data_IF_894359487909
#
_entry.id   IF_894359487909
#
_cell.length_a   1.000
_cell.length_b   1.000
_cell.length_c   1.000
_cell.angle_alpha   90.00
_cell.angle_beta   90.00
_cell.angle_gamma   90.00
#
_symmetry.space_group_name_H-M   'P 1'
#
loop_
_entity.id
_entity.type
_entity.pdbx_description
1 polymer ?
#
# COMPACT_ATOMS: atom_id res chain seq x y z
N UNK A 1 -43.15 24.02 30.37
CA UNK A 1 -43.91 24.83 28.70
C UNK A 1 -42.90 24.08 28.35
N UNK A 2 -44.00 23.66 26.87
CA UNK A 2 -43.41 23.07 25.66
C UNK A 2 -42.13 23.73 24.71
N UNK A 3 -41.33 22.91 24.33
CA UNK A 3 -40.95 22.96 22.68
C UNK A 3 -41.22 21.34 22.25
N UNK A 4 -41.61 21.09 21.49
CA UNK A 4 -41.37 19.79 20.37
C UNK A 4 -40.05 19.80 19.40
N UNK A 5 -39.24 18.76 19.55
CA UNK A 5 -39.06 18.49 17.89
C UNK A 5 -39.33 17.23 17.39
N UNK A 6 -39.68 17.85 15.71
CA UNK A 6 -39.92 17.03 15.29
C UNK A 6 -39.48 15.70 15.28
N UNK A 7 -40.02 14.02 15.43
CA UNK A 7 -40.20 12.97 15.38
C UNK A 7 -39.88 12.50 13.69
N UNK A 8 -38.61 12.62 13.11
CA UNK A 8 -38.99 12.54 11.51
C UNK A 8 -37.45 12.52 11.27
N UNK A 9 -36.42 11.68 11.30
CA UNK A 9 -35.21 10.84 10.26
C UNK A 9 -34.45 9.52 10.69
N UNK A 10 -35.22 8.85 11.08
CA UNK A 10 -34.93 7.82 11.64
C UNK A 10 -35.79 6.40 11.18
N UNK A 11 -35.82 5.61 9.48
CA UNK A 11 -36.28 4.89 9.55
C UNK A 11 -36.08 4.49 8.18
N UNK A 12 -35.64 5.32 7.14
CA UNK A 12 -35.03 4.86 5.42
C UNK A 12 -34.02 4.21 5.39
N UNK A 13 -32.92 3.80 5.88
CA UNK A 13 -31.96 3.03 5.82
C UNK A 13 -31.90 1.84 6.56
N UNK A 14 -32.82 1.94 7.76
CA UNK A 14 -33.08 0.69 8.29
C UNK A 14 -34.48 -0.37 7.66
N UNK A 15 -35.26 0.52 7.14
CA UNK A 15 -35.91 -0.21 6.16
C UNK A 15 -35.76 -0.78 5.10
N UNK A 16 -34.77 -0.22 4.15
CA UNK A 16 -34.07 -0.27 2.53
C UNK A 16 -33.17 -1.98 3.36
N UNK A 17 -32.55 -1.79 4.76
CA UNK A 17 -31.80 -3.12 4.58
C UNK A 17 -32.34 -3.92 5.97
N UNK A 18 -34.14 -4.34 5.92
CA UNK A 18 -34.72 -4.70 6.29
C UNK A 18 -35.71 -5.67 5.11
N UNK A 19 -35.68 -4.55 3.60
CA UNK A 19 -36.57 -5.70 2.60
C UNK A 19 -35.13 -5.93 2.17
N UNK A 20 -34.11 -5.87 2.28
CA UNK A 20 -33.29 -6.70 2.19
C UNK A 20 -33.05 -7.93 2.42
N UNK A 21 -33.52 -8.16 3.60
CA UNK A 21 -33.98 -9.59 4.32
C UNK A 21 -34.93 -9.89 4.09
N UNK A 22 -35.80 -9.57 3.63
CA UNK A 22 -37.34 -10.06 3.34
C UNK A 22 -37.98 -10.70 2.11
N UNK A 23 -36.40 -10.24 1.20
CA UNK A 23 -36.71 -10.44 -0.43
C UNK A 23 -36.11 -11.53 -0.72
N UNK A 24 -35.15 -13.04 0.17
CA UNK A 24 -34.69 -13.96 0.14
C UNK A 24 -35.43 -14.63 -0.96
N UNK A 25 -36.13 -14.01 -2.04
CA UNK A 25 -36.79 -14.68 -3.54
C UNK A 25 -35.17 -15.78 -3.69
N UNK A 26 -35.63 -17.11 -4.41
CA UNK A 26 -34.33 -17.85 -4.75
C UNK A 26 -33.44 -16.79 -6.34
N UNK A 27 -34.06 -15.73 -6.51
CA UNK A 27 -33.11 -15.16 -7.75
C UNK A 27 -32.77 -13.88 -7.45
N UNK A 28 -32.63 -13.41 -5.63
CA UNK A 28 -31.97 -13.11 -5.19
C UNK A 28 -30.24 -13.33 -5.13
N UNK A 29 -28.90 -12.59 -5.74
CA UNK A 29 -27.86 -12.62 -6.19
C UNK A 29 -27.07 -13.02 -4.66
N UNK A 30 -27.81 -12.81 -3.69
CA UNK A 30 -27.35 -13.44 -2.49
C UNK A 30 -28.50 -14.02 -1.85
N UNK A 31 -29.10 -14.58 -2.01
CA UNK A 31 -30.30 -15.68 -1.43
C UNK A 31 -29.93 -16.22 -0.23
N UNK A 32 -29.44 -16.68 0.54
CA UNK A 32 -28.88 -16.84 1.67
C UNK A 32 -27.86 -15.85 2.31
N UNK A 33 -28.30 -14.67 1.99
CA UNK A 33 -27.45 -13.22 2.88
C UNK A 33 -25.68 -13.69 3.22
N UNK A 34 -24.88 -14.62 2.88
CA UNK A 34 -23.69 -14.63 3.08
C UNK A 34 -22.46 -13.95 2.60
N UNK A 35 -22.84 -12.96 1.44
CA UNK A 35 -21.72 -11.91 1.28
C UNK A 35 -22.49 -10.62 2.17
N UNK A 36 -23.41 -10.81 2.61
CA UNK A 36 -23.83 -9.47 3.09
C UNK A 36 -23.26 -9.85 4.78
N UNK A 37 -23.03 -11.34 5.25
CA UNK A 37 -22.42 -11.68 6.78
C UNK A 37 -21.13 -11.55 6.35
N UNK A 38 -20.32 -11.38 5.29
CA UNK A 38 -18.81 -11.67 5.07
C UNK A 38 -18.88 -10.36 4.96
N UNK A 39 -19.45 -9.33 4.18
CA UNK A 39 -19.28 -7.54 5.23
C UNK A 39 -19.59 -7.35 6.29
N UNK A 40 -20.44 -7.71 6.96
CA UNK A 40 -20.76 -7.38 7.89
C UNK A 40 -19.53 -7.28 9.10
N UNK A 41 -19.01 -8.80 9.40
CA UNK A 41 -18.07 -9.56 9.81
C UNK A 41 -16.84 -8.15 9.53
N UNK A 42 -16.50 -7.80 8.33
CA UNK A 42 -15.47 -7.23 8.11
C UNK A 42 -15.81 -5.61 8.68
N UNK A 43 -16.60 -5.60 8.48
CA UNK A 43 -17.16 -4.00 9.25
C UNK A 43 -16.98 -3.45 10.64
N UNK A 44 -17.84 -4.88 11.20
CA UNK A 44 -17.64 -5.49 12.38
C UNK A 44 -15.89 -5.08 12.92
N UNK A 45 -15.01 -6.02 12.18
CA UNK A 45 -13.51 -5.64 12.72
C UNK A 45 -12.89 -4.57 12.43
N UNK A 46 -13.16 -4.19 11.27
CA UNK A 46 -12.45 -2.98 11.08
C UNK A 46 -12.98 -1.82 12.30
N UNK A 47 -14.17 -1.97 12.37
CA UNK A 47 -14.80 -0.74 13.79
C UNK A 47 -14.44 -1.33 15.10
N UNK A 48 -14.14 -2.59 15.36
CA UNK A 48 -13.73 -2.88 16.96
C UNK A 48 -12.70 -2.26 17.44
N UNK A 49 -11.53 -2.02 16.55
CA UNK A 49 -10.32 -1.82 17.14
C UNK A 49 -10.16 0.35 16.71
N UNK A 50 -11.51 0.53 16.39
CA UNK A 50 -11.00 2.13 16.31
C UNK A 50 -11.67 3.05 16.98
N UNK A 51 -11.43 2.50 18.55
CA UNK A 51 -11.76 3.39 19.62
C UNK A 51 -12.51 4.38 19.24
N UNK A 52 -13.95 4.67 19.00
CA UNK A 52 -15.09 5.67 19.15
C UNK A 52 -14.12 6.61 17.80
N UNK A 53 -13.24 6.83 17.04
CA UNK A 53 -12.75 7.63 16.35
C UNK A 53 -13.33 8.04 15.04
N UNK A 54 -14.33 6.84 14.67
CA UNK A 54 -15.34 7.24 13.53
C UNK A 54 -16.36 7.88 13.93
N UNK A 55 -16.74 8.56 13.99
CA UNK A 55 -17.70 9.40 14.74
C UNK A 55 -19.27 9.40 13.21
N UNK A 56 -18.71 8.96 12.06
CA UNK A 56 -19.41 8.84 10.98
C UNK A 56 -18.88 8.13 10.38
N UNK A 57 -19.88 7.15 9.70
CA UNK A 57 -19.70 6.24 8.31
C UNK A 57 -20.73 6.17 7.13
N UNK A 58 -20.48 6.35 6.15
CA UNK A 58 -20.71 6.49 5.32
C UNK A 58 -20.10 5.14 4.18
N UNK A 59 -21.52 4.21 3.56
CA UNK A 59 -21.40 3.00 3.18
C UNK A 59 -22.12 2.75 1.92
N UNK A 60 -21.01 2.66 0.69
CA UNK A 60 -21.52 3.09 -0.82
C UNK A 60 -21.47 1.47 -1.26
N UNK A 61 -22.42 1.50 -1.70
CA UNK A 61 -22.88 -0.15 -2.77
C UNK A 61 -23.11 0.08 -3.90
N UNK A 62 -21.88 -0.32 -4.25
CA UNK A 62 -21.87 -0.26 -5.39
C UNK A 62 -23.19 0.55 -6.33
N UNK A 63 -23.17 -0.27 -7.49
CA UNK A 63 -24.08 -0.54 -8.40
C UNK A 63 -25.86 -0.48 -7.64
N UNK A 64 -25.85 -1.48 -6.42
CA UNK A 64 -26.33 -0.65 -5.81
C UNK A 64 -27.25 0.51 -5.36
N UNK A 65 -26.13 1.26 -4.83
CA UNK A 65 -26.70 2.36 -4.83
C UNK A 65 -27.18 3.57 -5.77
N UNK A 66 -26.83 3.26 -6.94
CA UNK A 66 -27.12 3.80 -8.02
C UNK A 66 -28.39 3.31 -8.30
N UNK A 67 -29.44 4.51 -9.05
CA UNK A 67 -31.23 4.15 -9.79
C UNK A 67 -30.67 3.11 -10.37
N UNK A 68 -31.29 1.73 -9.85
CA UNK A 68 -31.22 0.98 -10.71
C UNK A 68 -31.96 0.08 -12.30
N UNK A 69 -31.34 -0.31 -13.30
CA UNK A 69 -32.32 -0.63 -14.10
C UNK A 69 -33.30 -1.07 -13.74
N UNK A 70 -34.69 -0.66 -14.43
CA UNK A 70 -35.85 -0.77 -13.65
C UNK A 70 -36.25 -2.43 -14.26
N UNK A 71 -37.41 -3.28 -13.85
CA UNK A 71 -37.55 -4.72 -14.22
C UNK A 71 -38.68 -4.28 -15.79
N UNK A 72 -38.32 -4.43 -16.78
CA UNK A 72 -38.36 -4.84 -18.05
C UNK A 72 -40.02 -5.63 -18.54
N UNK A 73 -39.87 -6.52 -17.46
CA UNK A 73 -41.10 -7.67 -17.72
C UNK A 73 -42.05 -6.94 -16.46
N UNK A 74 -41.68 -6.13 -15.44
CA UNK A 74 -42.66 -5.38 -14.79
C UNK A 74 -43.14 -4.22 -15.11
N UNK A 75 -42.77 -3.81 -16.40
CA UNK A 75 -42.88 -2.42 -16.51
C UNK A 75 -42.50 -0.97 -15.93
N UNK A 76 -41.82 -1.81 -14.64
CA UNK A 76 -40.51 -0.42 -14.15
C UNK A 76 -39.72 0.08 -15.20
N UNK A 77 -39.64 1.77 -15.50
CA UNK A 77 -39.04 2.46 -15.72
C UNK A 77 -38.42 3.34 -15.19
N UNK A 78 -37.16 3.74 -15.30
CA UNK A 78 -36.64 5.05 -14.61
C UNK A 78 -36.77 6.18 -15.55
N UNK A 79 -37.48 7.21 -14.80
CA UNK A 79 -37.86 8.76 -15.48
C UNK A 79 -36.84 9.46 -15.82
N UNK A 80 -36.84 10.44 -16.29
CA UNK A 80 -35.63 11.16 -17.19
C UNK A 80 -34.74 11.94 -15.88
N UNK A 81 -35.40 11.96 -14.70
CA UNK A 81 -34.54 12.38 -13.78
C UNK A 81 -33.61 11.17 -12.87
N UNK A 82 -34.02 9.85 -13.12
CA UNK A 82 -33.85 8.86 -12.16
C UNK A 82 -32.25 8.57 -13.37
N UNK A 83 -32.29 8.50 -14.70
CA UNK A 83 -31.29 8.32 -15.37
C UNK A 83 -30.44 9.35 -15.06
N UNK A 84 -30.64 10.63 -14.98
CA UNK A 84 -29.34 11.94 -14.99
C UNK A 84 -28.87 11.46 -13.83
N UNK A 85 -29.40 11.06 -12.82
CA UNK A 85 -28.85 10.99 -11.18
C UNK A 85 -27.93 9.37 -11.28
N UNK A 86 -28.69 8.43 -12.17
CA UNK A 86 -27.60 7.06 -12.50
C UNK A 86 -26.56 7.78 -13.57
N UNK A 87 -26.62 8.50 -13.97
CA UNK A 87 -25.37 8.47 -15.01
C UNK A 87 -24.40 9.52 -14.75
N UNK A 88 -24.80 10.71 -13.30
CA UNK A 88 -23.79 11.44 -12.85
C UNK A 88 -23.71 10.46 -11.78
N UNK A 89 -24.22 9.81 -10.90
CA UNK A 89 -23.27 8.88 -10.15
C UNK A 89 -22.61 7.56 -10.38
N UNK A 90 -22.97 7.55 -11.83
CA UNK A 90 -21.48 6.37 -12.75
C UNK A 90 -20.51 7.22 -12.71
N UNK A 91 -20.56 8.32 -13.29
CA UNK A 91 -19.61 9.14 -13.29
C UNK A 91 -19.03 9.64 -12.06
N UNK A 92 -19.19 9.26 -10.91
CA UNK A 92 -18.49 9.19 -9.49
C UNK A 92 -17.88 8.25 -9.03
N UNK A 93 -18.12 7.35 -9.04
CA UNK A 93 -17.70 5.64 -8.79
C UNK A 93 -15.95 5.82 -9.21
N UNK A 94 -15.21 6.01 -10.34
CA UNK A 94 -14.00 5.89 -10.14
C UNK A 94 -13.28 7.21 -8.98
N UNK A 95 -14.09 8.28 -8.46
CA UNK A 95 -13.58 8.79 -7.65
C UNK A 95 -13.37 8.41 -6.17
N UNK A 96 -15.07 8.07 -6.23
CA UNK A 96 -15.61 6.94 -4.76
C UNK A 96 -14.23 5.97 -4.61
N UNK A 97 -13.91 5.01 -5.54
CA UNK A 97 -13.30 3.88 -5.26
C UNK A 97 -11.49 4.29 -5.11
N UNK A 98 -11.02 5.03 -6.04
CA UNK A 98 -9.74 5.43 -6.23
C UNK A 98 -9.41 6.27 -4.95
N UNK A 99 -9.93 7.26 -4.29
CA UNK A 99 -10.04 8.35 -3.09
C UNK A 99 -8.92 7.06 -2.15
N UNK A 100 -7.96 8.34 -1.83
CA UNK A 100 -6.90 7.50 -0.78
C UNK A 100 -7.79 7.13 0.22
N UNK A 101 -8.96 7.94 1.19
CA UNK A 101 -9.38 7.62 2.21
C UNK A 101 -10.47 6.95 2.64
N UNK A 102 -10.59 5.71 1.28
CA UNK A 102 -11.92 5.31 1.28
C UNK A 102 -11.31 3.67 1.01
N UNK A 103 -12.42 3.04 2.00
CA UNK A 103 -12.06 1.65 2.25
C UNK A 103 -12.89 0.82 1.03
N UNK A 104 -11.94 0.05 0.17
CA UNK A 104 -12.91 -0.73 -0.98
C UNK A 104 -12.95 -2.33 -0.47
N UNK A 105 -13.74 -2.93 -0.30
CA UNK A 105 -14.16 -4.28 0.16
C UNK A 105 -15.33 -5.19 -0.87
N UNK A 106 -13.67 -5.73 -1.44
CA UNK A 106 -13.79 -6.88 -3.17
C UNK A 106 -14.61 -8.16 -2.19
N UNK A 107 -15.73 -8.63 -2.72
CA UNK A 107 -16.20 -10.09 -2.85
C UNK A 107 -15.84 -10.73 -4.23
N UNK A 108 -14.68 -11.21 -4.12
CA UNK A 108 -13.81 -11.59 -4.83
C UNK A 108 -13.98 -13.61 -5.19
N UNK A 109 -14.33 -14.08 -4.37
CA UNK A 109 -14.78 -15.48 -4.02
C UNK A 109 -16.09 -15.54 -3.73
N UNK A 110 -16.97 -16.87 -3.79
CA UNK A 110 -18.04 -17.27 -2.94
C UNK A 110 -17.48 -17.68 -1.51
N UNK A 111 -18.37 -17.86 -0.36
CA UNK A 111 -18.86 -18.49 0.99
C UNK A 111 -18.10 -20.07 1.19
N UNK A 112 -17.13 -20.24 1.16
CA UNK A 112 -16.95 -21.88 1.71
C UNK A 112 -18.13 -22.73 1.36
N UNK A 113 -17.74 -23.97 0.78
CA UNK A 113 -18.99 -24.61 0.06
C UNK A 113 -20.00 -24.37 -0.44
N UNK A 114 -20.08 -22.97 -1.00
CA UNK A 114 -20.89 -22.50 -2.42
C UNK A 114 -20.13 -22.60 -3.64
N UNK A 115 -21.17 -23.28 -4.30
CA UNK A 115 -20.32 -23.50 -5.80
C UNK A 115 -21.55 -22.60 -7.16
N UNK A 116 -20.61 -22.28 -7.83
CA UNK A 116 -20.90 -21.53 -8.78
C UNK A 116 -22.55 -21.89 -9.71
N UNK A 117 -22.71 -23.49 -9.53
CA UNK A 117 -23.56 -24.25 -9.83
C UNK A 117 -25.18 -24.10 -8.77
N UNK A 118 -24.82 -23.48 -7.55
CA UNK A 118 -25.79 -23.36 -6.72
C UNK A 118 -26.54 -21.99 -7.08
N UNK A 119 -26.12 -21.12 -8.47
CA UNK A 119 -26.59 -19.58 -8.53
C UNK A 119 -27.64 -19.88 -9.49
N UNK A 120 -28.55 -19.04 -9.48
CA UNK A 120 -30.25 -19.13 -10.65
C UNK A 120 -29.70 -19.10 -11.79
N UNK A 121 -29.86 -19.26 -12.98
CA UNK A 121 -29.67 -19.65 -14.30
C UNK A 121 -29.64 -18.27 -14.50
N UNK A 122 -29.01 -17.99 -15.60
CA UNK A 122 -28.31 -16.53 -16.19
C UNK A 122 -27.38 -15.63 -14.92
N UNK A 123 -27.58 -15.61 -13.88
CA UNK A 123 -25.95 -15.42 -13.26
C UNK A 123 -24.66 -15.54 -13.79
N UNK A 124 -24.25 -14.23 -13.34
CA UNK A 124 -22.53 -14.47 -14.24
C UNK A 124 -21.50 -15.29 -13.27
N UNK A 125 -21.23 -15.95 -13.68
CA UNK A 125 -20.64 -17.59 -12.53
C UNK A 125 -19.00 -16.98 -13.24
N UNK A 126 -18.49 -16.15 -13.85
CA UNK A 126 -17.48 -15.84 -14.25
C UNK A 126 -16.34 -15.44 -12.93
N UNK A 127 -14.91 -16.16 -12.97
CA UNK A 127 -14.79 -15.16 -12.03
C UNK A 127 -14.58 -13.83 -11.91
N UNK A 128 -14.32 -13.34 -10.46
CA UNK A 128 -13.99 -11.76 -10.63
C UNK A 128 -13.24 -11.12 -11.74
N UNK A 129 -12.18 -11.17 -11.88
CA UNK A 129 -11.25 -10.42 -12.61
C UNK A 129 -11.52 -10.69 -14.08
N UNK A 130 -12.74 -11.58 -14.39
CA UNK A 130 -12.56 -11.89 -15.82
C UNK A 130 -13.97 -10.84 -16.26
N UNK A 131 -14.33 -10.40 -15.06
CA UNK A 131 -15.65 -9.28 -15.31
C UNK A 131 -15.10 -7.78 -15.95
N UNK A 132 -15.26 -7.33 -16.61
CA UNK A 132 -15.22 -5.84 -17.44
C UNK A 132 -15.39 -5.29 -15.66
N UNK A 133 -16.55 -4.83 -15.67
CA UNK A 133 -17.01 -4.05 -14.25
C UNK A 133 -16.16 -4.14 -13.02
N UNK A 134 -16.02 -5.48 -12.30
CA UNK A 134 -14.84 -6.05 -11.43
C UNK A 134 -13.32 -5.35 -11.59
N UNK A 135 -13.13 -6.04 -12.89
CA UNK A 135 -11.27 -5.21 -13.09
C UNK A 135 -11.38 -3.92 -13.70
N UNK A 136 -12.62 -3.27 -13.63
CA UNK A 136 -12.62 -1.52 -13.37
C UNK A 136 -12.20 -1.01 -12.07
N UNK A 137 -13.20 -1.73 -11.06
CA UNK A 137 -13.67 -1.45 -9.61
C UNK A 137 -11.79 -2.16 -8.95
N UNK A 138 -11.49 -2.67 -9.44
CA UNK A 138 -10.68 -3.29 -8.86
C UNK A 138 -9.19 -2.46 -9.17
N UNK A 139 -9.45 -1.99 -10.40
CA UNK A 139 -8.79 -1.11 -11.02
C UNK A 139 -8.37 0.64 -10.62
N UNK A 140 -9.68 0.93 -10.31
CA UNK A 140 -9.68 2.18 -9.49
C UNK A 140 -9.35 1.87 -8.10
N UNK A 141 -9.30 1.13 -7.53
CA UNK A 141 -9.19 1.05 -6.23
C UNK A 141 -7.38 0.59 -6.15
N UNK A 142 -7.32 0.22 -6.82
CA UNK A 142 -5.43 0.68 -7.67
C UNK A 142 -4.83 1.16 -7.76
N UNK A 143 -5.43 2.75 -7.78
CA UNK A 143 -4.98 3.71 -8.36
C UNK A 143 -3.85 4.20 -7.03
N UNK A 144 -4.71 5.08 -6.51
CA UNK A 144 -3.74 5.92 -5.35
C UNK A 144 -3.96 5.54 -3.99
N UNK A 145 -5.12 4.83 -3.45
CA UNK A 145 -4.52 4.67 -2.17
C UNK A 145 -3.64 2.81 -1.63
N UNK A 146 -3.40 3.26 -0.11
CA UNK A 146 -2.90 2.11 0.30
C UNK A 146 -3.29 0.31 0.22
N UNK A 147 -2.65 -0.26 0.09
CA UNK A 147 -2.91 -1.81 0.26
C UNK A 147 -4.46 -2.44 1.35
N UNK A 148 -3.76 -1.65 2.85
CA UNK A 148 -4.79 -1.73 4.01
C UNK A 148 -6.07 -0.98 3.19
N UNK A 149 -6.23 -0.42 2.62
CA UNK A 149 -7.63 0.17 1.81
C UNK A 149 -8.19 -0.76 0.78
N UNK A 150 -7.80 -1.42 0.29
CA UNK A 150 -8.12 -2.68 -0.68
C UNK A 150 -8.19 -3.58 -0.24
N UNK A 151 -9.22 -3.87 0.33
CA UNK A 151 -9.41 -5.31 0.78
C UNK A 151 -10.21 -6.49 -0.08
N UNK A 152 -9.52 -7.74 0.05
CA UNK A 152 -10.16 -8.84 -1.06
C UNK A 152 -10.69 -9.33 0.06
N UNK A 153 -12.21 -9.41 0.50
CA UNK A 153 -13.16 -10.20 1.40
C UNK A 153 -13.09 -11.42 0.65
N UNK A 154 -12.51 -11.95 -0.59
CA UNK A 154 -12.99 -13.35 -0.51
C UNK A 154 -11.80 -14.15 0.06
N UNK A 155 -10.82 -13.56 0.49
CA UNK A 155 -10.11 -14.01 1.13
C UNK A 155 -10.26 -14.49 2.34
N UNK A 156 -11.58 -14.29 3.41
CA UNK A 156 -11.21 -14.36 4.38
C UNK A 156 -11.63 -15.49 5.23
N UNK A 157 -11.79 -16.42 6.01
CA UNK A 157 -11.50 -17.92 6.24
C UNK A 157 -12.84 -17.49 6.96
N UNK A 158 -13.65 -18.81 7.24
CA UNK A 158 -14.83 -19.23 7.52
C UNK A 158 -14.20 -19.63 9.37
N UNK A 159 -15.16 -19.54 9.96
CA UNK A 159 -15.07 -20.15 11.61
C UNK A 159 -13.84 -18.85 12.02
N UNK A 160 -12.97 -17.96 11.73
CA UNK A 160 -12.41 -17.20 12.11
C UNK A 160 -12.94 -15.76 12.37
N UNK A 161 -12.54 -15.52 13.61
CA UNK A 161 -13.29 -13.88 14.39
C UNK A 161 -11.95 -12.95 13.88
N UNK A 162 -12.48 -12.18 12.94
CA UNK A 162 -11.33 -10.87 12.78
C UNK A 162 -11.26 -9.18 13.84
N UNK A 163 -9.92 -9.18 13.70
CA UNK A 163 -9.65 -8.06 14.19
C UNK A 163 -9.34 -7.01 13.22
N UNK A 164 -9.06 -5.93 12.91
CA UNK A 164 -8.87 -5.01 12.07
C UNK A 164 -7.15 -5.52 11.48
N UNK A 165 -6.17 -5.49 12.50
CA UNK A 165 -4.76 -6.41 11.91
C UNK A 165 -5.05 -7.47 10.78
N UNK A 166 -5.81 -8.53 11.72
CA UNK A 166 -5.35 -9.71 10.89
C UNK A 166 -6.90 -9.55 10.04
N UNK A 167 -7.45 -9.04 9.12
CA UNK A 167 -8.05 -8.80 8.66
C UNK A 167 -8.11 -8.09 7.35
N UNK A 168 -6.95 -6.93 8.16
CA UNK A 168 -5.97 -5.99 6.62
C UNK A 168 -4.99 -7.22 6.29
N UNK A 169 -4.30 -8.23 7.30
CA UNK A 169 -3.29 -8.70 6.64
C UNK A 169 -3.69 -9.70 5.99
N UNK A 170 -4.50 -10.23 6.41
CA UNK A 170 -5.65 -11.56 5.57
C UNK A 170 -5.90 -11.17 4.13
N UNK A 171 -6.56 -10.29 4.60
CA UNK A 171 -7.25 -9.70 2.63
C UNK A 171 -6.56 -9.32 2.01
N UNK A 172 -5.03 -8.79 2.40
CA UNK A 172 -4.40 -8.21 1.31
C UNK A 172 -2.75 -9.27 1.35
N UNK A 173 -2.90 -10.14 1.43
CA UNK A 173 -1.86 -11.66 1.09
C UNK A 173 -1.86 -11.46 -0.51
N UNK A 174 -0.84 -12.76 -0.80
CA UNK A 174 -1.04 -13.05 -1.71
C UNK A 174 -1.17 -12.04 -3.39
N UNK A 175 0.16 -11.51 -3.25
CA UNK A 175 0.03 -10.68 -5.06
C UNK A 175 -1.16 -9.41 -4.68
N UNK A 176 -1.87 -9.02 -3.47
CA UNK A 176 -2.07 -8.03 -3.22
C UNK A 176 -2.98 -7.25 -4.63
N UNK A 177 -2.89 -5.82 -4.22
CA UNK A 177 -3.35 -4.76 -4.92
C UNK A 177 -2.75 -4.64 -6.38
N UNK A 178 -2.90 -4.50 -7.68
CA UNK A 178 -1.92 -4.61 -8.63
C UNK A 178 -1.43 -3.04 -8.91
N UNK A 179 -0.93 -3.28 -9.53
CA UNK A 179 -0.16 -1.40 -10.28
C UNK A 179 -1.12 -1.20 -10.83
N UNK A 180 -1.10 0.43 -11.12
CA UNK A 180 -2.37 1.37 -11.95
C UNK A 180 -1.85 0.77 -13.53
N UNK A 181 -2.53 1.01 -14.47
CA UNK A 181 -2.15 0.77 -15.55
C UNK A 181 -2.35 2.04 -16.43
N UNK A 182 -1.57 2.31 -17.45
CA UNK A 182 -1.92 2.85 -18.42
C UNK A 182 -3.34 3.34 -18.98
N UNK A 183 -3.84 3.95 -19.62
CA UNK A 183 -5.12 3.67 -20.32
C UNK A 183 -5.49 2.87 -21.21
N UNK A 184 -4.12 3.07 -22.09
CA UNK A 184 -3.90 1.96 -23.07
C UNK A 184 -3.95 0.22 -23.00
N UNK A 185 -3.16 0.19 -21.75
CA UNK A 185 -3.19 -1.13 -21.56
C UNK A 185 -3.56 -1.37 -20.56
N UNK A 186 -4.85 -0.66 -19.82
CA UNK A 186 -5.66 -0.82 -19.31
C UNK A 186 -6.64 -1.78 -20.45
N UNK A 187 -7.47 -0.67 -21.30
CA UNK A 187 -8.09 -1.17 -22.40
C UNK A 187 -7.80 -2.17 -22.95
N UNK A 188 -6.92 -2.53 -22.98
CA UNK A 188 -5.98 -4.24 -23.71
C UNK A 188 -6.35 -5.15 -22.72
N UNK A 189 -6.37 -4.79 -21.31
CA UNK A 189 -6.38 -6.10 -20.81
C UNK A 189 -7.88 -6.21 -20.71
N UNK A 190 -8.60 -5.34 -20.75
CA UNK A 190 -10.20 -4.70 -20.96
C UNK A 190 -10.62 -5.88 -22.18
N UNK A 191 -10.00 -5.84 -23.37
CA UNK A 191 -10.52 -6.88 -24.23
C UNK A 191 -10.56 -8.06 -24.24
N UNK A 192 -9.83 -8.87 -23.03
CA UNK A 192 -10.13 -9.59 -22.79
C UNK A 192 -11.39 -10.61 -21.13
N UNK A 193 -11.65 -9.48 -21.20
CA UNK A 193 -13.05 -9.72 -20.18
C UNK A 193 -14.35 -9.53 -20.58
N UNK A 194 -15.38 -10.17 -19.81
CA UNK A 194 -16.59 -10.26 -20.23
C UNK A 194 -17.60 -9.63 -19.68
N UNK A 195 -18.93 -9.67 -20.05
CA UNK A 195 -19.87 -8.08 -19.77
C UNK A 195 -21.20 -9.19 -20.06
N UNK A 196 -21.99 -8.70 -18.73
CA UNK A 196 -23.40 -9.41 -18.94
C UNK A 196 -24.31 -9.05 -19.85
N UNK A 197 -24.24 -7.53 -20.99
CA UNK A 197 -24.83 -6.97 -21.80
C UNK A 197 -24.17 -7.14 -22.33
N UNK A 198 -22.98 -7.97 -23.29
CA UNK A 198 -22.83 -8.08 -24.15
C UNK A 198 -21.65 -6.89 -24.22
N UNK A 199 -21.00 -6.69 -25.79
CA UNK A 199 -19.74 -5.60 -25.87
C UNK A 199 -20.07 -4.33 -25.69
N UNK A 200 -21.18 -3.80 -25.54
CA UNK A 200 -21.23 -2.09 -25.29
C UNK A 200 -21.03 -1.61 -24.10
N UNK A 201 -20.81 -1.82 -22.79
CA UNK A 201 -20.04 -1.26 -22.18
C UNK A 201 -18.49 -1.30 -22.13
N UNK A 202 -17.90 -1.57 -23.18
CA UNK A 202 -16.42 -1.43 -22.83
C UNK A 202 -16.13 0.14 -23.14
N UNK A 203 -16.58 1.06 -24.25
CA UNK A 203 -16.37 2.10 -24.20
C UNK A 203 -16.67 3.03 -23.27
N UNK A 204 -17.49 2.57 -22.53
CA UNK A 204 -17.91 3.69 -21.59
C UNK A 204 -16.96 2.49 -20.23
N UNK A 205 -16.65 1.88 -20.22
CA UNK A 205 -15.53 1.14 -19.03
C UNK A 205 -14.66 2.15 -19.48
N UNK A 206 -13.61 2.18 -20.82
CA UNK A 206 -12.61 2.60 -20.97
C UNK A 206 -12.94 4.38 -20.61
N UNK A 207 -13.55 4.86 -21.11
CA UNK A 207 -13.80 6.22 -20.55
C UNK A 207 -14.17 6.76 -19.02
N UNK A 208 -14.51 5.75 -18.38
CA UNK A 208 -14.56 6.06 -17.15
C UNK A 208 -13.03 5.82 -16.38
N UNK A 209 -13.09 4.59 -16.79
CA UNK A 209 -11.41 4.46 -16.26
C UNK A 209 -10.35 5.60 -16.80
N UNK A 210 -10.17 5.76 -17.60
CA UNK A 210 -9.31 7.15 -18.18
C UNK A 210 -9.31 8.42 -17.59
N UNK A 211 -11.01 8.79 -17.19
CA UNK A 211 -11.30 10.02 -16.24
C UNK A 211 -10.64 9.97 -15.18
N UNK A 212 -11.11 8.51 -14.51
CA UNK A 212 -10.31 8.56 -12.95
C UNK A 212 -8.68 8.43 -12.72
N UNK A 213 -8.33 8.08 -13.72
CA UNK A 213 -6.77 8.14 -13.78
C UNK A 213 -6.06 9.24 -14.33
N UNK A 214 -6.78 10.16 -15.01
CA UNK A 214 -6.28 11.51 -15.54
C UNK A 214 -6.57 12.23 -13.56
N UNK A 215 -7.96 12.15 -13.42
CA UNK A 215 -7.88 13.08 -12.41
C UNK A 215 -7.82 12.97 -10.90
N UNK A 216 -7.11 11.43 -10.80
CA UNK A 216 -7.30 10.97 -9.40
C UNK A 216 -5.57 10.63 -9.33
N UNK A 217 -5.20 9.53 -9.93
CA UNK A 217 -3.89 9.42 -9.94
C UNK A 217 -2.73 10.22 -10.54
N UNK A 218 -3.24 11.57 -11.74
CA UNK A 218 -2.69 13.06 -11.96
C UNK A 218 -2.47 13.67 -10.89
N UNK A 219 -3.35 13.97 -9.72
CA UNK A 219 -3.67 14.71 -8.82
C UNK A 219 -2.64 14.15 -7.41
N UNK A 220 -2.32 12.86 -7.22
CA UNK A 220 -1.74 12.52 -6.38
C UNK A 220 -0.09 13.01 -6.14
N UNK A 221 0.00 13.60 -4.68
CA UNK A 221 1.07 13.39 -4.13
C UNK A 221 1.70 12.36 -3.19
N UNK A 222 1.14 11.65 -3.39
CA UNK A 222 2.18 10.35 -2.27
C UNK A 222 1.00 9.05 -2.86
N UNK A 223 2.26 7.61 -3.27
CA UNK A 223 1.61 6.81 -3.81
C UNK A 223 1.98 5.75 -2.56
N UNK A 224 1.44 5.40 -2.02
CA UNK A 224 1.73 4.29 -0.89
C UNK A 224 1.48 2.48 -0.90
N UNK A 225 2.29 2.30 -1.85
CA UNK A 225 2.59 1.06 -2.93
C UNK A 225 3.21 -0.05 -2.00
N UNK A 226 3.76 -0.08 -0.24
CA UNK A 226 4.34 -1.00 0.31
C UNK A 226 3.79 -2.24 0.52
N UNK A 227 4.11 -3.17 1.03
CA UNK A 227 3.66 -4.69 1.55
C UNK A 227 2.56 -4.89 0.21
N UNK A 228 2.83 -4.58 -0.97
CA UNK A 228 1.80 -5.81 -2.09
C UNK A 228 2.34 -7.11 -2.78
N UNK A 229 3.27 -7.46 -1.80
CA UNK A 229 4.23 -8.07 -2.43
C UNK A 229 4.43 -8.20 -4.10
N UNK A 230 4.89 -7.10 -4.76
CA UNK A 230 5.09 -7.29 -5.46
C UNK A 230 6.54 -6.91 -6.18
N UNK A 231 6.66 -7.42 -7.40
CA UNK A 231 8.15 -8.50 -7.42
C UNK A 231 8.32 -7.44 -8.74
N UNK A 232 9.63 -8.11 -9.62
CA UNK A 232 9.95 -6.99 -10.75
C UNK A 232 8.90 -6.82 -11.61
N UNK A 233 8.00 -7.54 -12.14
CA UNK A 233 6.58 -7.13 -13.12
C UNK A 233 6.04 -6.73 -13.24
N UNK A 234 5.89 -6.44 -11.26
CA UNK A 234 5.09 -5.19 -11.01
C UNK A 234 5.66 -3.99 -11.41
N UNK A 235 6.65 -3.50 -10.66
CA UNK A 235 7.68 -2.91 -11.07
C UNK A 235 8.22 -1.90 -12.00
N UNK A 236 8.27 -2.84 -12.92
CA UNK A 236 8.04 -2.43 -14.35
C UNK A 236 6.53 -2.47 -15.30
N UNK A 237 5.38 -2.70 -14.69
CA UNK A 237 4.31 -1.70 -15.00
C UNK A 237 4.30 -0.52 -14.30
N UNK A 238 4.64 -0.14 -13.12
CA UNK A 238 4.69 1.22 -11.99
C UNK A 238 5.47 1.80 -13.23
N UNK A 239 6.89 1.49 -13.72
CA UNK A 239 7.55 2.05 -14.47
C UNK A 239 7.42 2.78 -15.62
N UNK A 240 6.08 1.90 -16.50
CA UNK A 240 5.62 2.59 -17.69
C UNK A 240 5.21 3.57 -17.23
N UNK A 241 4.38 3.65 -16.17
CA UNK A 241 3.23 4.84 -15.86
C UNK A 241 4.23 5.83 -15.33
N UNK A 242 4.97 6.00 -14.35
CA UNK A 242 5.69 7.11 -13.85
C UNK A 242 6.68 7.25 -15.53
N UNK A 243 7.33 6.08 -16.10
CA UNK A 243 7.68 6.97 -17.71
C UNK A 243 6.92 7.06 -18.76
N UNK A 244 5.63 7.55 -18.50
CA UNK A 244 4.40 8.49 -19.27
C UNK A 244 4.19 9.60 -18.79
N UNK A 245 4.87 10.01 -17.86
CA UNK A 245 4.81 11.50 -16.79
C UNK A 245 3.30 11.62 -16.82
N UNK A 246 2.58 10.32 -16.20
CA UNK A 246 1.00 10.31 -15.46
C UNK A 246 0.93 11.11 -14.36
N UNK A 247 2.36 10.75 -13.56
CA UNK A 247 2.17 11.07 -12.62
C UNK A 247 2.91 12.40 -11.78
N UNK A 248 2.54 13.46 -12.30
CA UNK A 248 3.35 15.06 -12.73
C UNK A 248 3.41 15.42 -11.26
N UNK A 249 2.56 15.32 -10.28
CA UNK A 249 2.22 16.18 -8.69
C UNK A 249 3.20 14.85 -7.69
N UNK A 250 3.75 14.12 -7.81
CA UNK A 250 3.95 12.40 -6.84
C UNK A 250 5.03 13.68 -6.16
N UNK A 251 5.43 13.41 -5.22
CA UNK A 251 6.39 13.82 -3.83
C UNK A 251 6.94 12.39 -3.65
N UNK A 252 6.33 11.72 -3.19
CA UNK A 252 6.29 10.57 -2.31
C UNK A 252 5.75 8.95 -3.09
N UNK A 253 6.85 8.37 -3.28
CA UNK A 253 6.61 7.03 -3.15
C UNK A 253 7.43 5.90 -2.45
N UNK A 254 6.02 5.17 -1.86
CA UNK A 254 6.57 4.15 -1.24
C UNK A 254 6.53 3.02 -1.87
N UNK A 255 7.41 2.33 -2.21
CA UNK A 255 7.66 0.74 -2.43
C UNK A 255 8.34 -0.34 -1.65
N UNK A 256 8.50 0.10 0.01
CA UNK A 256 9.45 -0.48 0.81
C UNK A 256 8.40 -2.18 0.94
N UNK A 257 9.15 -3.37 1.75
CA UNK A 257 8.20 -4.14 1.78
C UNK A 257 7.97 -4.63 0.92
N UNK A 258 8.34 -4.67 0.29
CA UNK A 258 8.35 -5.66 -1.68
C UNK A 258 9.05 -6.94 -1.97
N UNK A 259 8.84 -7.66 -2.90
CA UNK A 259 9.68 -8.42 -3.30
C UNK A 259 10.37 -8.28 -4.87
N UNK A 260 10.89 -6.50 -4.70
CA UNK A 260 11.02 -5.76 -6.22
C UNK A 260 12.96 -6.38 -5.84
N UNK A 261 13.38 -6.89 -7.03
CA UNK A 261 14.97 -7.51 -7.31
C UNK A 261 15.60 -6.28 -8.43
N UNK A 262 16.76 -6.98 -9.00
CA UNK A 262 17.16 -5.99 -9.90
C UNK A 262 17.21 -5.89 -11.01
N UNK A 263 16.04 -6.33 -11.65
CA UNK A 263 14.96 -6.09 -12.79
C UNK A 263 14.20 -4.73 -12.67
N UNK A 264 13.09 -4.92 -11.74
CA UNK A 264 12.63 -4.28 -11.38
C UNK A 264 13.05 -2.95 -10.50
N UNK A 265 13.84 -2.83 -10.29
CA UNK A 265 14.68 -1.29 -10.09
C UNK A 265 15.35 -1.09 -11.18
N UNK A 266 15.92 -1.50 -12.21
CA UNK A 266 16.56 -1.24 -13.76
C UNK A 266 15.32 -0.73 -14.47
N UNK A 267 14.51 -1.15 -14.21
CA UNK A 267 13.09 -0.35 -14.95
C UNK A 267 12.73 0.60 -14.22
N UNK A 268 12.32 0.69 -13.00
CA UNK A 268 12.27 2.31 -11.83
C UNK A 268 13.30 3.22 -12.40
N UNK A 269 14.19 2.64 -12.63
CA UNK A 269 15.75 3.52 -12.88
C UNK A 269 15.98 4.18 -14.45
N UNK A 270 15.59 3.26 -15.23
CA UNK A 270 15.00 3.89 -16.61
C UNK A 270 13.89 5.00 -16.99
N UNK A 271 12.97 4.72 -16.03
CA UNK A 271 11.94 5.62 -16.03
C UNK A 271 12.33 6.57 -15.11
N UNK A 272 12.73 6.74 -14.29
CA UNK A 272 13.54 8.14 -13.52
C UNK A 272 14.39 8.78 -14.02
N UNK A 273 14.88 8.42 -14.94
CA UNK A 273 15.84 8.49 -15.71
C UNK A 273 15.44 9.37 -16.80
N UNK A 274 14.31 9.72 -17.48
CA UNK A 274 13.66 10.08 -18.57
C UNK A 274 13.36 11.36 -17.82
N UNK A 275 13.48 12.63 -18.89
CA UNK A 275 13.17 13.62 -18.30
C UNK A 275 11.55 13.91 -18.19
N UNK A 276 11.38 14.27 -17.10
CA UNK A 276 9.60 15.04 -17.22
C UNK A 276 8.80 13.62 -16.41
N UNK A 277 9.35 12.73 -16.18
CA UNK A 277 8.88 11.31 -15.58
C UNK A 277 8.58 11.58 -14.52
N UNK A 278 9.19 11.95 -13.15
CA UNK A 278 8.43 12.43 -12.02
C UNK A 278 9.52 13.68 -11.35
N UNK A 279 8.50 14.72 -11.93
CA UNK A 279 9.59 15.64 -11.71
C UNK A 279 9.56 16.68 -10.67
N UNK A 280 8.54 15.93 -9.56
CA UNK A 280 8.05 16.48 -8.09
C UNK A 280 8.71 15.72 -6.94
N UNK A 281 9.04 14.41 -7.48
CA UNK A 281 9.78 13.15 -6.80
C UNK A 281 10.61 13.90 -5.77
N UNK A 282 10.40 13.97 -4.34
CA UNK A 282 10.95 14.79 -3.58
C UNK A 282 11.76 13.18 -2.16
N UNK A 283 10.53 12.02 -2.45
CA UNK A 283 10.77 11.16 -1.68
C UNK A 283 10.67 9.60 -2.19
N UNK A 284 11.65 8.75 -2.39
CA UNK A 284 11.42 7.55 -2.98
C UNK A 284 11.89 6.28 -1.76
N UNK A 285 10.87 5.85 -1.31
CA UNK A 285 11.59 4.40 -0.17
C UNK A 285 11.34 3.20 -1.04
N UNK A 286 12.30 3.07 -0.82
CA UNK A 286 13.13 0.90 -1.81
C UNK A 286 12.98 0.37 -0.57
N UNK A 287 13.21 0.61 1.09
CA UNK A 287 13.62 -0.47 1.73
C UNK A 287 13.30 -1.42 2.06
N UNK A 288 13.68 -2.50 2.51
CA UNK A 288 12.80 -4.05 2.75
C UNK A 288 12.62 -4.09 1.35
N UNK A 289 13.62 -5.04 0.32
CA UNK A 289 13.32 -5.26 -1.10
C UNK A 289 14.05 -6.10 -1.35
N UNK A 290 14.56 -7.01 -2.56
CA UNK A 290 15.74 -7.47 -3.36
C UNK A 290 16.94 -7.03 -3.83
N UNK A 291 16.59 -5.89 -3.85
CA UNK A 291 17.58 -5.05 -4.92
C UNK A 291 18.97 -5.27 -4.45
N UNK A 292 19.84 -5.87 -5.28
CA UNK A 292 21.25 -6.34 -5.50
C UNK A 292 22.12 -5.03 -5.91
N UNK A 293 23.31 -5.37 -6.44
CA UNK A 293 23.92 -4.29 -7.36
C UNK A 293 23.94 -3.95 -8.15
N UNK A 294 23.34 -4.67 -9.01
CA UNK A 294 23.03 -4.42 -10.34
C UNK A 294 21.99 -3.61 -10.84
N UNK A 295 21.14 -3.80 -9.32
CA UNK A 295 19.39 -2.44 -9.59
C UNK A 295 20.19 -0.88 -8.82
N UNK A 296 21.13 -0.96 -7.93
CA UNK A 296 21.39 0.40 -7.20
C UNK A 296 22.34 0.66 -8.52
N UNK A 297 23.37 0.40 -9.40
CA UNK A 297 24.36 0.74 -10.16
C UNK A 297 23.23 1.46 -11.44
N UNK A 298 22.15 1.01 -11.67
CA UNK A 298 21.40 1.37 -12.90
C UNK A 298 20.54 2.67 -12.82
N UNK A 299 20.08 2.61 -11.06
CA UNK A 299 19.88 3.46 -10.46
C UNK A 299 20.25 4.59 -10.33
N UNK A 300 21.87 4.90 -9.84
CA UNK A 300 23.24 5.61 -9.74
C UNK A 300 23.24 6.01 -11.26
N UNK A 301 23.19 5.53 -12.71
CA UNK A 301 23.13 6.11 -13.69
C UNK A 301 22.20 6.81 -14.23
N UNK A 302 20.72 6.47 -13.89
CA UNK A 302 19.85 6.83 -14.51
C UNK A 302 19.54 8.34 -13.34
N UNK A 303 20.16 8.42 -12.21
CA UNK A 303 20.08 9.74 -11.62
C UNK A 303 21.01 10.23 -12.12
N UNK A 304 22.44 10.14 -12.23
CA UNK A 304 23.23 10.92 -13.25
C UNK A 304 23.22 11.78 -14.71
N UNK A 305 21.77 11.14 -15.18
CA UNK A 305 21.26 12.15 -16.25
C UNK A 305 20.68 13.27 -16.30
N UNK A 306 20.95 14.25 -17.16
CA UNK A 306 20.52 15.28 -17.05
C UNK A 306 19.04 15.37 -16.78
N UNK A 307 18.27 16.24 -15.86
CA UNK A 307 17.19 16.22 -15.63
C UNK A 307 16.23 15.20 -14.95
N UNK A 308 17.44 14.31 -14.61
CA UNK A 308 16.48 12.96 -13.71
C UNK A 308 16.61 13.33 -11.97
N UNK A 309 15.03 13.27 -11.73
CA UNK A 309 14.42 13.42 -10.27
C UNK A 309 14.98 14.69 -9.84
N UNK A 310 14.60 15.72 -10.86
CA UNK A 310 15.43 17.11 -10.05
C UNK A 310 14.96 17.59 -8.87
N UNK A 311 14.00 16.33 -7.79
CA UNK A 311 13.84 17.26 -6.49
C UNK A 311 13.93 16.07 -5.15
N UNK A 312 14.45 14.82 -5.82
CA UNK A 312 14.79 13.94 -5.03
C UNK A 312 15.98 14.26 -4.00
N UNK A 313 15.63 14.15 -2.65
CA UNK A 313 15.82 14.59 -1.39
C UNK A 313 15.96 13.32 -0.69
N UNK A 314 15.09 12.16 -0.98
CA UNK A 314 15.06 11.16 -0.07
C UNK A 314 14.72 9.39 -0.67
N UNK A 315 16.36 9.11 -0.58
CA UNK A 315 16.52 7.44 -1.25
C UNK A 315 16.91 6.64 -0.22
N UNK A 316 16.06 5.67 0.10
CA UNK A 316 16.13 4.73 1.65
C UNK A 316 16.74 3.16 1.10
N UNK A 317 18.02 2.93 1.39
CA UNK A 317 18.23 1.84 0.59
C UNK A 317 18.25 0.41 1.27
N UNK A 318 17.76 0.71 2.91
CA UNK A 318 18.16 -0.45 3.95
C UNK A 318 17.28 -1.52 3.74
N UNK A 319 17.63 -2.76 4.33
CA UNK A 319 17.24 -4.66 4.07
C UNK A 319 16.80 -4.80 2.35
N UNK A 320 17.70 -4.24 1.94
CA UNK A 320 18.33 -4.84 0.61
C UNK A 320 19.42 -5.72 0.44
N UNK A 321 20.01 -6.32 -0.68
CA UNK A 321 21.11 -6.89 -1.33
C UNK A 321 22.23 -6.40 -1.33
N UNK A 322 22.14 -4.65 -1.39
CA UNK A 322 23.61 -3.89 -1.55
C UNK A 322 24.87 -4.27 -0.74
N UNK A 323 25.96 -4.56 -1.58
CA UNK A 323 27.24 -4.57 -1.81
C UNK A 323 28.06 -3.93 -1.56
N UNK A 324 29.06 -3.99 -1.51
CA UNK A 324 30.28 -2.46 -2.12
C UNK A 324 30.58 -1.98 -3.44
N UNK A 325 30.12 -2.46 -4.24
CA UNK A 325 29.74 -2.34 -5.97
C UNK A 325 28.67 -1.64 -5.46
N UNK A 326 27.33 -1.71 -5.27
CA UNK A 326 26.21 -0.49 -5.41
C UNK A 326 26.32 0.66 -4.33
N UNK A 327 27.28 0.52 -3.38
CA UNK A 327 27.33 1.31 -2.46
C UNK A 327 28.31 2.41 -3.33
N UNK A 328 29.61 1.80 -3.81
CA UNK A 328 30.72 2.65 -4.98
C UNK A 328 30.02 3.58 -5.97
N UNK A 329 28.83 2.94 -6.78
CA UNK A 329 28.07 3.15 -8.08
C UNK A 329 27.17 4.45 -7.34
N UNK A 330 26.77 4.21 -6.42
CA UNK A 330 26.03 5.49 -6.29
C UNK A 330 26.93 6.55 -5.19
N UNK A 331 27.62 6.55 -4.72
CA UNK A 331 28.42 7.25 -4.02
C UNK A 331 28.97 8.03 -5.45
N UNK A 332 29.61 7.48 -6.34
CA UNK A 332 30.35 8.16 -7.54
C UNK A 332 29.26 8.84 -8.39
N UNK A 333 28.00 8.61 -8.49
CA UNK A 333 26.98 9.01 -9.39
C UNK A 333 26.46 10.92 -8.34
N UNK A 334 26.50 10.94 -7.21
CA UNK A 334 26.37 12.05 -6.20
C UNK A 334 27.13 12.36 -6.48
N UNK A 335 28.80 12.40 -6.19
CA UNK A 335 29.97 13.09 -6.62
C UNK A 335 29.78 13.71 -7.66
N UNK A 336 29.60 13.13 -8.91
CA UNK A 336 29.28 13.60 -10.33
C UNK A 336 28.02 14.70 -10.22
N UNK A 337 27.43 14.92 -9.44
CA UNK A 337 26.10 16.13 -8.95
C UNK A 337 24.46 15.02 -9.68
N UNK A 338 24.93 13.79 -9.80
CA UNK A 338 23.30 13.21 -9.86
C UNK A 338 22.83 13.63 -8.31
N UNK A 339 21.17 13.65 -8.40
CA UNK A 339 20.59 14.07 -7.69
C UNK A 339 20.82 15.44 -6.24
N UNK A 340 21.45 16.55 -7.32
CA UNK A 340 22.11 17.31 -5.96
C UNK A 340 20.84 17.89 -4.95
N UNK A 341 19.98 17.20 -4.67
CA UNK A 341 18.90 17.48 -3.89
C UNK A 341 19.31 16.51 -2.30
N UNK A 342 19.48 15.46 -2.63
CA UNK A 342 19.96 13.88 -1.97
C UNK A 342 20.39 14.55 -0.81
N UNK A 343 20.14 13.71 0.29
CA UNK A 343 20.51 14.27 1.63
C UNK A 343 20.93 12.63 2.42
N UNK A 344 22.05 12.85 2.87
CA UNK A 344 21.96 11.59 3.77
C UNK A 344 21.78 11.32 4.88
N UNK A 345 21.43 10.24 5.38
CA UNK A 345 20.32 10.03 6.74
C UNK A 345 20.86 8.65 6.70
N UNK A 346 20.93 8.65 8.10
CA UNK A 346 21.07 7.08 8.55
C UNK A 346 20.55 6.56 9.41
N UNK A 347 18.93 6.40 9.07
CA UNK A 347 18.39 6.11 9.66
C UNK A 347 16.68 6.12 8.66
N UNK A 348 16.42 4.84 8.86
CA UNK A 348 14.69 5.08 8.18
C UNK A 348 13.62 6.05 8.89
N UNK A 349 12.81 6.55 8.03
CA UNK A 349 11.97 7.99 8.42
C UNK A 349 10.87 6.69 9.84
N UNK A 350 11.13 7.85 10.94
CA UNK A 350 9.83 7.33 12.00
C UNK A 350 8.51 7.78 10.61
N UNK A 351 7.44 6.70 10.88
CA UNK A 351 6.87 6.67 10.02
C UNK A 351 6.17 7.97 10.49
N UNK A 352 5.75 8.81 9.76
CA UNK A 352 4.45 9.18 9.46
C UNK A 352 2.87 8.62 9.42
N UNK A 353 2.23 8.66 10.86
CA UNK A 353 1.34 7.77 10.61
C UNK A 353 0.42 7.96 9.37
N UNK A 354 -0.21 6.87 9.01
CA UNK A 354 -1.15 6.78 7.94
C UNK A 354 -1.92 8.17 7.98
N UNK A 355 -2.64 8.68 7.50
CA UNK A 355 -3.76 9.85 7.83
C UNK A 355 -4.46 9.06 8.84
N UNK A 356 -4.63 9.49 9.93
CA UNK A 356 -5.64 8.96 11.11
C UNK A 356 -7.09 8.49 10.35
N UNK A 357 -7.57 7.04 10.15
CA UNK A 357 -7.62 6.47 11.31
C UNK A 357 -6.97 5.31 11.73
N UNK A 358 -6.22 5.28 13.24
CA UNK A 358 -5.36 4.50 13.82
C UNK A 358 -5.09 2.97 13.12
N UNK A 359 -3.64 2.88 12.76
CA UNK A 359 -3.45 1.86 12.95
C UNK A 359 -2.25 2.03 13.90
N UNK A 360 -2.20 1.05 14.86
CA UNK A 360 -1.01 1.56 16.30
C UNK A 360 -0.13 0.29 16.23
N UNK A 361 1.10 0.81 16.34
CA UNK A 361 2.22 -0.28 16.47
C UNK A 361 1.85 -1.75 17.02
N UNK A 362 2.30 -2.85 17.08
CA UNK A 362 1.99 -3.55 18.05
C UNK A 362 2.76 -3.35 19.10
N UNK A 363 2.15 -3.67 20.27
CA UNK A 363 2.68 -3.63 21.51
C UNK A 363 4.49 -4.00 21.48
N UNK A 364 5.58 -3.83 22.06
CA UNK A 364 6.65 -4.13 22.18
C UNK A 364 6.23 -5.31 23.22
N UNK A 365 6.56 -6.70 23.02
CA UNK A 365 6.66 -7.52 23.94
C UNK A 365 7.41 -6.92 25.51
N UNK A 366 6.32 -6.71 26.26
CA UNK A 366 6.77 -6.11 27.38
C UNK A 366 7.03 -7.60 28.08
N UNK A 367 8.80 -7.67 28.40
CA UNK A 367 9.46 -8.72 28.95
C UNK A 367 8.58 -8.51 30.23
N UNK A 368 7.65 -9.46 30.72
CA UNK A 368 7.29 -9.61 31.84
C UNK A 368 7.99 -10.53 32.65
N UNK A 369 8.56 -9.83 33.51
CA UNK A 369 9.38 -10.71 34.45
C UNK A 369 8.67 -11.23 35.59
N UNK A 370 8.30 -12.29 35.36
CA UNK A 370 7.61 -13.54 36.37
C UNK A 370 8.68 -13.45 37.89
N UNK A 371 8.24 -13.31 38.74
CA UNK A 371 9.15 -13.92 40.13
C UNK A 371 9.40 -15.13 40.09
N UNK A 372 9.67 -16.08 39.67
CA UNK A 372 10.50 -17.14 40.06
C UNK A 372 10.25 -17.84 41.47
N UNK A 373 9.58 -18.65 42.14
CA UNK A 373 9.51 -19.24 43.25
C UNK A 373 10.55 -20.55 42.56
N UNK A 374 11.64 -20.80 43.47
CA UNK A 374 12.31 -21.41 43.18
C UNK A 374 12.01 -22.81 44.73
N UNK A 375 11.94 -24.11 43.85
CA UNK A 375 12.42 -25.10 44.38
C UNK A 375 13.97 -25.29 44.14
N UNK A 376 14.71 -25.93 45.29
CA UNK A 376 16.02 -26.61 44.71
C UNK A 376 15.51 -27.53 44.29
N UNK A 377 16.21 -28.45 43.16
CA UNK A 377 17.21 -29.21 42.78
C UNK A 377 18.75 -29.16 41.82
N UNK A 378 19.31 -29.55 42.29
CA UNK A 378 20.85 -29.87 42.27
C UNK A 378 21.14 -30.82 40.78
N UNK A 379 20.70 -30.69 40.02
CA UNK A 379 21.66 -31.33 39.29
C UNK A 379 22.35 -31.04 37.80
N UNK A 380 23.60 -31.26 37.08
CA UNK A 380 25.28 -31.04 36.48
C UNK A 380 24.38 -30.44 35.35
N UNK A 381 25.70 -29.48 34.95
CA UNK A 381 25.80 -28.86 33.68
C UNK A 381 26.36 -29.84 33.05
N UNK A 382 26.22 -29.83 31.44
CA UNK A 382 27.44 -29.64 30.42
C UNK A 382 27.31 -28.69 29.22
N UNK A 383 28.67 -27.99 28.82
CA UNK A 383 29.05 -27.31 27.76
C UNK A 383 28.07 -27.33 26.87
N UNK A 384 28.35 -25.14 26.51
CA UNK A 384 28.43 -24.75 25.59
C UNK A 384 28.37 -25.19 24.36
N UNK A 385 27.64 -24.78 23.51
CA UNK A 385 28.01 -24.79 21.73
C UNK A 385 27.47 -23.67 21.75
N UNK A 386 28.40 -22.46 21.26
CA UNK A 386 28.36 -21.55 20.24
C UNK A 386 27.93 -22.29 18.95
N UNK A 387 26.66 -21.28 18.43
CA UNK A 387 26.96 -20.81 17.08
C UNK A 387 27.25 -19.28 17.24
N UNK A 388 28.20 -18.59 16.24
CA UNK A 388 28.03 -17.90 15.68
C UNK A 388 27.76 -16.57 14.89
N UNK A 389 26.77 -16.06 15.73
CA UNK A 389 25.75 -14.91 14.87
C UNK A 389 27.43 -13.89 14.06
N UNK A 390 26.76 -14.73 12.67
CA UNK A 390 27.97 -13.19 11.72
C UNK A 390 27.47 -12.06 11.98
N UNK A 391 27.94 -11.37 12.83
CA UNK A 391 28.06 -9.73 12.32
C UNK A 391 28.43 -9.37 11.34
N UNK A 392 27.38 -9.22 9.80
CA UNK A 392 26.94 -8.84 8.64
C UNK A 392 27.16 -7.47 8.95
N UNK A 393 28.29 -6.44 8.98
CA UNK A 393 28.53 -5.01 8.81
C UNK A 393 27.43 -4.45 7.83
N UNK A 394 26.12 -3.68 8.25
CA UNK A 394 25.69 -3.03 7.37
C UNK A 394 25.37 -1.45 8.06
N UNK A 395 26.85 -0.63 7.60
CA UNK A 395 27.13 0.73 7.65
C UNK A 395 27.34 1.16 6.52
N UNK A 396 26.28 0.99 5.46
CA UNK A 396 27.02 1.85 4.09
C UNK A 396 27.00 3.33 4.82
N UNK A 397 27.79 3.96 5.23
CA UNK A 397 27.70 5.35 5.26
C UNK A 397 27.49 6.04 4.20
N UNK A 398 26.20 7.01 4.17
CA UNK A 398 26.99 7.93 3.44
C UNK A 398 27.17 9.78 4.10
N UNK A 399 28.15 9.45 5.02
CA UNK A 399 29.20 10.08 5.97
C UNK A 399 29.92 11.02 5.36
N UNK A 400 30.78 10.19 4.16
CA UNK A 400 32.06 10.94 3.62
C UNK A 400 31.61 11.83 3.01
N UNK A 401 30.81 12.58 3.14
CA UNK A 401 30.84 14.11 2.49
C UNK A 401 31.27 15.90 3.49
N UNK A 402 31.73 15.17 4.67
CA UNK A 402 32.07 16.31 4.98
C UNK A 402 33.58 16.22 5.52
N UNK A 403 34.16 17.14 5.11
CA UNK A 403 35.54 17.88 5.57
C UNK A 403 36.98 16.87 5.05
N UNK A 404 37.14 16.90 3.36
CA UNK A 404 38.58 16.81 3.56
C UNK A 404 39.26 18.76 2.68
N UNK A 405 38.72 19.25 4.10
CA UNK A 405 39.37 20.50 3.83
C UNK A 405 39.64 21.39 5.27
N UNK A 406 39.86 20.43 6.08
CA UNK A 406 41.09 21.16 6.86
C UNK A 406 41.46 19.55 7.96
N UNK A 407 42.81 19.75 7.52
CA UNK A 407 43.63 18.61 7.77
C UNK A 407 44.77 19.67 8.04
N UNK A 408 45.44 20.67 8.64
CA UNK A 408 46.48 20.99 8.56
C UNK A 408 47.23 20.63 9.61
N UNK A 409 48.12 20.01 9.86
CA UNK A 409 49.19 19.60 10.90
C UNK A 409 49.01 20.23 12.18
N UNK A 410 48.91 19.03 13.28
CA UNK A 410 49.37 19.13 14.23
C UNK A 410 49.68 17.51 14.66
N UNK A 411 51.31 17.53 14.71
CA UNK A 411 51.92 16.33 15.25
C UNK A 411 52.26 16.31 17.07
N UNK A 412 51.43 14.90 17.76
CA UNK A 412 51.06 14.73 19.12
C UNK A 412 52.71 13.86 19.20
N UNK A 413 53.49 13.98 19.79
CA UNK A 413 54.68 13.46 20.35
C UNK A 413 54.46 12.36 21.22
N UNK A 414 54.62 11.19 21.53
CA UNK A 414 54.24 10.00 22.45
C UNK A 414 55.08 10.53 23.47
N UNK A 415 54.87 10.22 25.15
CA UNK A 415 55.19 10.60 26.24
C UNK A 415 55.90 9.23 26.69
N UNK A 416 56.88 9.23 27.24
CA UNK A 416 57.48 8.35 28.09
C UNK A 416 57.17 7.89 29.44
N UNK A 417 57.07 6.90 30.31
CA UNK A 417 56.79 6.85 31.73
C UNK A 417 58.05 7.43 32.62
N UNK A 418 57.76 7.74 33.62
CA UNK A 418 58.42 8.21 34.71
C UNK A 418 59.15 7.68 35.06
N UNK A 419 60.74 7.97 36.30
CA UNK A 419 60.73 7.31 36.76
C UNK A 419 60.39 7.49 38.47
N UNK A 420 60.57 6.79 39.42
CA UNK A 420 60.09 7.13 41.21
C UNK A 420 61.44 8.03 41.20
N UNK A 421 60.96 8.65 42.47
CA UNK A 421 62.07 9.79 42.82
C UNK A 421 63.26 9.36 44.02
N UNK A 422 64.00 10.09 44.67
CA UNK A 422 65.08 10.16 45.38
C UNK A 422 65.58 11.67 45.62
N UNK A 423 66.01 12.60 46.23
CA UNK A 423 66.56 13.00 47.55
C UNK A 423 66.28 13.96 48.26
N UNK A 424 66.22 14.01 49.41
CA UNK A 424 65.92 14.90 50.52
C UNK A 424 67.21 16.52 50.11
N UNK A 425 66.63 17.80 50.66
CA UNK A 425 67.20 18.02 51.80
C UNK A 425 66.61 19.78 52.03
N UNK A 426 65.79 20.25 53.52
CA UNK A 426 66.27 21.46 54.45
C UNK A 426 65.67 22.56 53.96
N UNK A 427 64.92 22.78 54.61
CA UNK A 427 64.39 24.12 55.65
C UNK A 427 64.45 24.11 56.72
N UNK A 428 65.20 25.39 57.25
CA UNK A 428 65.02 25.33 58.83
C UNK A 428 64.30 25.40 59.62
#
# INVERSE_FOLDING_TARGET
MHHSYPSGAESGADERLAHARENNTKDHPDPRGANLARVARALKALLTDNYGTITRLGVFWDFGSLHQHPDPPNGVMRTEEQNALFKQGLGSLGTLYSHQHTWVLRLTSFPDGHKAEDQAEGTNVAKYFDRGWCFMEASWAGLTKAGALSLDLGKMRDGVEYDCISIVRDCTQDGGRRPPLLPSAFAAELEKKSFTNGKDDKPLVERLYEAAFKEQFGKATELLYDRLGWGDAEAAKLAEVLASGAAPRLEELYLFDNNIGDEGCKALAAALGKEGAAPRLEKLWLFDNKIGDEGWKALAVALGKEGAAPRLENLALNGNKIGDEGCKALAAALKEGAAPSLKARDAPPRHTPLPRPMLIAPPLACRTSTPKLRPKVRVRQPKERLCEAKQTGQTCLVAGLRTEAELRHTEVKPRQPGRRGCVTHLGS
#
